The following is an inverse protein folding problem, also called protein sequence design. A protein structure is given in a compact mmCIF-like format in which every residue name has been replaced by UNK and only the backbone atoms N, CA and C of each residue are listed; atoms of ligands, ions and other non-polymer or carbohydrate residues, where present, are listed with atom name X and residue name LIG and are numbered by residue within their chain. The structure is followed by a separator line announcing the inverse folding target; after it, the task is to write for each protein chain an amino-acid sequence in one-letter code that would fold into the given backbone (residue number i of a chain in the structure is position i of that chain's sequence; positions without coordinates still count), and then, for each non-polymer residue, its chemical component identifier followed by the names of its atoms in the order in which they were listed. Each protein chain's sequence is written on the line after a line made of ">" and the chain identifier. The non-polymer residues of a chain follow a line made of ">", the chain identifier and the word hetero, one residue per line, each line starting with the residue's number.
data_IF_796743205249
#
_entry.id   IF_796743205249
#
_cell.length_a   1.000
_cell.length_b   1.000
_cell.length_c   1.000
_cell.angle_alpha   90.00
_cell.angle_beta   90.00
_cell.angle_gamma   90.00
#
_symmetry.space_group_name_H-M   'P 1'
#
loop_
_entity.id
_entity.type
_entity.pdbx_description
1 polymer ?
#
# COMPACT_ATOMS: atom_id res chain seq x y z
N UNK A 1 -9.06 17.45 -15.33
CA UNK A 1 -8.85 16.29 -14.79
C UNK A 1 -10.00 15.07 -15.38
N UNK A 2 -9.59 13.99 -15.36
CA UNK A 2 -10.25 12.99 -15.89
C UNK A 2 -9.88 11.67 -15.03
N UNK A 3 -10.69 11.35 -14.01
CA UNK A 3 -10.70 9.85 -13.26
C UNK A 3 -11.33 8.89 -14.33
N UNK A 4 -10.14 8.04 -14.68
CA UNK A 4 -10.35 6.70 -15.70
C UNK A 4 -11.12 5.57 -14.34
N UNK A 5 -12.35 4.96 -14.79
CA UNK A 5 -13.02 4.24 -14.21
C UNK A 5 -12.39 2.88 -14.52
N UNK A 6 -12.13 2.19 -13.53
CA UNK A 6 -11.26 0.72 -13.62
C UNK A 6 -12.59 -0.33 -13.49
N UNK A 7 -12.23 -1.23 -14.58
CA UNK A 7 -13.72 -2.44 -14.04
C UNK A 7 -12.74 -3.72 -13.58
N UNK A 8 -13.31 -4.55 -13.12
CA UNK A 8 -12.76 -5.68 -12.41
C UNK A 8 -13.62 -6.74 -13.38
N UNK A 9 -12.92 -7.41 -14.16
CA UNK A 9 -14.01 -8.41 -14.93
C UNK A 9 -13.37 -9.79 -13.78
N UNK A 10 -14.32 -10.21 -13.52
CA UNK A 10 -13.99 -12.01 -12.90
C UNK A 10 -14.42 -12.95 -13.68
N UNK A 11 -12.70 -13.37 -14.14
CA UNK A 11 -13.27 -15.00 -14.70
C UNK A 11 -12.96 -15.97 -13.50
N UNK A 12 -13.72 -16.79 -13.20
CA UNK A 12 -14.03 -18.07 -12.53
C UNK A 12 -12.88 -19.27 -12.52
N UNK A 13 -12.03 -19.31 -12.19
CA UNK A 13 -10.63 -20.44 -12.04
C UNK A 13 -10.33 -20.61 -10.91
N UNK A 14 -10.75 -21.62 -10.14
CA UNK A 14 -10.12 -22.03 -8.72
C UNK A 14 -9.10 -22.92 -9.37
N UNK A 15 -7.65 -22.71 -9.22
CA UNK A 15 -6.19 -23.50 -9.14
C UNK A 15 -5.53 -22.33 -10.18
N UNK A 16 -4.76 -21.19 -9.58
CA UNK A 16 -3.73 -20.90 -9.54
C UNK A 16 -3.60 -20.03 -8.01
N UNK A 17 -2.45 -19.48 -7.55
CA UNK A 17 -3.02 -18.94 -6.36
C UNK A 17 -3.05 -17.26 -6.44
N UNK A 18 -4.45 -17.11 -6.44
CA UNK A 18 -5.03 -15.96 -6.96
C UNK A 18 -4.19 -14.68 -5.93
N UNK A 19 -3.32 -13.69 -5.99
CA UNK A 19 -2.62 -13.01 -5.32
C UNK A 19 -2.79 -11.70 -5.27
N UNK A 20 -3.90 -10.84 -4.74
CA UNK A 20 -3.76 -9.40 -4.58
C UNK A 20 -2.44 -8.79 -4.17
N UNK A 21 -1.70 -7.90 -4.84
CA UNK A 21 -0.96 -6.79 -4.09
C UNK A 21 -0.67 -5.70 -4.10
N UNK A 22 -0.85 -4.90 -2.65
CA UNK A 22 -0.98 -3.46 -2.94
C UNK A 22 0.44 -3.21 -3.32
N UNK A 23 0.50 -1.94 -3.71
CA UNK A 23 1.83 -1.30 -4.40
C UNK A 23 1.46 0.29 -4.00
N UNK A 24 2.58 0.46 -3.60
CA UNK A 24 2.92 1.94 -3.37
C UNK A 24 3.97 2.02 -4.20
N UNK A 25 3.54 3.15 -5.60
CA UNK A 25 4.60 3.64 -6.06
C UNK A 25 5.45 4.78 -6.33
N UNK A 26 6.69 4.53 -6.48
CA UNK A 26 7.32 5.99 -6.41
C UNK A 26 7.60 6.91 -5.17
N UNK A 27 7.78 5.61 -4.10
CA UNK A 27 8.46 6.21 -2.62
C UNK A 27 9.57 7.22 -3.12
N UNK A 28 9.76 8.03 -3.10
CA UNK A 28 10.84 9.25 -3.26
C UNK A 28 11.26 9.59 -1.83
N UNK A 29 12.61 9.38 -1.37
CA UNK A 29 12.99 9.73 -0.04
C UNK A 29 14.44 10.36 0.07
N UNK A 30 15.15 10.27 0.97
CA UNK A 30 16.54 11.09 1.28
C UNK A 30 16.77 10.00 1.92
N UNK A 31 18.00 9.23 1.02
CA UNK A 31 18.66 8.58 1.79
C UNK A 31 19.56 8.14 2.54
N UNK A 32 19.90 9.48 3.41
CA UNK A 32 20.48 9.91 4.60
C UNK A 32 19.80 10.07 5.73
N UNK A 33 18.47 9.63 5.73
CA UNK A 33 17.49 10.00 6.74
C UNK A 33 16.89 8.48 6.79
N UNK A 34 16.47 8.16 8.04
CA UNK A 34 16.40 7.04 8.96
C UNK A 34 14.27 7.54 8.37
N UNK A 35 14.00 6.55 7.50
CA UNK A 35 12.22 6.93 7.16
C UNK A 35 11.65 5.90 7.55
N UNK A 36 10.27 5.50 7.92
CA UNK A 36 9.82 4.77 8.16
C UNK A 36 8.39 5.16 8.02
N UNK A 37 7.26 4.26 7.76
CA UNK A 37 5.93 4.61 7.46
C UNK A 37 5.01 3.32 7.94
N UNK A 38 4.01 3.14 8.34
CA UNK A 38 3.39 2.11 8.84
C UNK A 38 1.90 1.66 7.43
N UNK A 39 1.68 0.68 6.79
CA UNK A 39 0.70 0.66 5.66
C UNK A 39 -0.42 -0.25 6.46
N UNK A 40 -1.73 0.40 5.93
CA UNK A 40 -3.20 -0.45 6.69
C UNK A 40 -4.03 -0.45 5.77
N UNK A 41 -4.87 -1.19 5.98
CA UNK A 41 -6.10 -1.65 5.32
C UNK A 41 -7.24 -1.47 5.99
N UNK A 42 -8.40 -0.82 5.71
CA UNK A 42 -9.63 -0.97 5.88
C UNK A 42 -10.52 -0.79 4.80
N UNK A 43 -11.96 -1.22 5.41
CA UNK A 43 -13.25 -1.26 4.76
C UNK A 43 -13.40 0.07 4.67
N UNK A 44 -14.10 0.31 3.26
CA UNK A 44 -14.39 1.89 3.05
C UNK A 44 -16.08 1.92 3.62
N UNK A 45 -16.77 1.29 4.12
CA UNK A 45 -18.26 1.34 4.71
C UNK A 45 -18.54 1.83 5.67
N UNK A 46 -16.96 1.73 6.53
CA UNK A 46 -17.46 2.72 8.11
C UNK A 46 -16.73 3.79 8.43
N UNK A 47 -17.53 5.03 7.72
CA UNK A 47 -17.60 6.68 8.29
C UNK A 47 -17.05 6.34 9.91
N UNK A 48 -16.83 5.22 10.61
CA UNK A 48 -16.40 5.33 11.88
C UNK A 48 -15.59 4.01 12.58
N UNK A 49 -13.90 4.17 11.57
CA UNK A 49 -12.99 3.15 11.36
C UNK A 49 -12.53 2.93 12.89
N UNK A 50 -13.17 1.45 13.49
CA UNK A 50 -13.05 1.29 14.81
C UNK A 50 -11.44 0.73 14.18
N UNK A 51 -10.88 0.89 15.30
CA UNK A 51 -9.35 -0.12 15.92
C UNK A 51 -9.46 -1.30 15.52
N UNK A 52 -10.78 -2.15 15.79
CA UNK A 52 -10.82 -3.41 14.97
C UNK A 52 -11.18 -3.58 13.40
N UNK A 53 -11.36 -3.07 12.62
CA UNK A 53 -11.25 -2.94 11.32
C UNK A 53 -10.09 -2.48 10.70
N UNK A 54 -9.00 -2.38 11.14
CA UNK A 54 -7.77 -1.96 10.60
C UNK A 54 -6.77 -2.52 10.95
N UNK A 55 -6.65 -3.83 9.42
CA UNK A 55 -5.53 -4.94 9.25
C UNK A 55 -4.26 -4.19 8.76
N UNK A 56 -3.35 -4.72 9.73
CA UNK A 56 -1.65 -3.99 9.17
C UNK A 56 -0.70 -4.82 7.62
N UNK A 57 -1.01 -3.98 6.79
CA UNK A 57 -0.30 -4.59 5.64
C UNK A 57 0.89 -4.54 5.67
N UNK A 58 1.56 -3.98 6.46
CA UNK A 58 2.96 -3.95 6.86
C UNK A 58 3.79 -2.54 6.69
N UNK A 59 5.15 -2.24 7.13
CA UNK A 59 6.09 -1.23 7.34
C UNK A 59 6.93 -1.03 5.71
N UNK A 60 6.71 0.19 5.67
CA UNK A 60 8.17 0.31 4.65
C UNK A 60 9.24 1.06 5.55
N UNK A 61 10.60 0.35 6.00
CA UNK A 61 11.77 0.71 7.04
C UNK A 61 12.78 1.42 5.84
N UNK A 62 13.58 2.49 5.63
CA UNK A 62 14.72 2.35 5.19
C UNK A 62 15.74 2.97 6.00
N UNK A 63 17.00 2.32 6.28
CA UNK A 63 17.84 3.06 7.07
C UNK A 63 18.81 3.95 6.19
N UNK A 64 19.64 4.87 6.61
CA UNK A 64 20.48 6.07 6.33
C UNK A 64 21.58 5.22 5.59
N UNK A 65 21.76 5.76 4.66
CA UNK A 65 23.00 5.17 4.16
C UNK A 65 23.58 5.90 2.68
N UNK A 66 25.05 6.09 2.95
CA UNK A 66 25.30 6.76 2.39
C UNK A 66 25.97 6.71 0.63
N UNK A 67 24.82 6.87 -0.25
CA UNK A 67 25.69 6.49 -1.52
C UNK A 67 25.75 7.57 -2.46
N UNK A 68 27.22 7.31 -3.09
CA UNK A 68 27.96 8.09 -4.04
C UNK A 68 27.08 8.61 -5.31
N UNK A 69 27.10 9.50 -4.93
CA UNK A 69 26.56 11.03 -6.03
C UNK A 69 25.09 11.16 -5.58
N UNK A 70 23.76 10.64 -5.24
CA UNK A 70 22.84 10.79 -5.13
C UNK A 70 22.09 10.72 -3.36
N UNK A 71 21.39 11.98 -3.01
CA UNK A 71 20.71 12.13 -1.87
C UNK A 71 19.50 11.55 -1.99
N UNK A 72 18.96 11.27 -2.87
CA UNK A 72 17.63 11.51 -3.35
C UNK A 72 17.50 9.45 -3.81
N UNK A 73 16.49 8.79 -2.97
CA UNK A 73 16.08 7.03 -3.82
C UNK A 73 14.70 7.14 -4.23
N UNK A 74 14.44 6.46 -5.24
CA UNK A 74 12.64 6.13 -5.67
C UNK A 74 13.15 4.74 -5.44
N UNK A 75 11.90 4.22 -4.66
CA UNK A 75 11.59 2.58 -4.88
C UNK A 75 9.77 2.35 -4.61
N UNK A 76 9.33 0.89 -4.68
CA UNK A 76 8.28 0.85 -4.01
C UNK A 76 8.32 -0.30 -3.37
N UNK A 77 6.85 0.00 -2.27
CA UNK A 77 6.77 -1.10 -1.42
C UNK A 77 5.53 -1.88 -2.00
N UNK A 78 5.64 -3.36 -1.66
CA UNK A 78 4.72 -4.60 -2.10
C UNK A 78 4.17 -5.23 -0.94
N UNK A 79 2.72 -5.16 -0.56
CA UNK A 79 2.13 -6.21 0.60
C UNK A 79 1.33 -7.30 -0.63
N UNK A 80 1.35 -8.27 0.46
CA UNK A 80 0.36 -9.23 0.26
C UNK A 80 -1.17 -8.64 0.56
N UNK A 81 -1.84 -8.80 -0.27
CA UNK A 81 -3.88 -8.39 0.19
C UNK A 81 -4.45 -9.47 0.00
N UNK A 82 -4.67 -10.56 0.06
CA UNK A 82 -5.68 -11.69 -0.45
C UNK A 82 -6.04 -12.34 1.12
N UNK A 83 -4.86 -12.29 2.18
CA UNK A 83 -5.35 -12.85 3.50
C UNK A 83 -5.73 -11.55 4.34
N UNK A 84 -5.63 -10.69 3.69
CA UNK A 84 -6.01 -9.76 4.70
C UNK A 84 -7.59 -9.11 4.64
N UNK A 85 -7.70 -9.15 2.94
CA UNK A 85 -9.16 -8.94 2.35
C UNK A 85 -10.00 -10.11 2.87
N UNK A 86 -9.79 -11.14 2.94
CA UNK A 86 -10.67 -12.17 3.50
C UNK A 86 -10.86 -12.04 5.06
N UNK A 87 -9.93 -11.38 6.23
CA UNK A 87 -10.07 -11.35 7.61
C UNK A 87 -10.90 -9.71 7.45
N UNK A 88 -11.11 -9.26 6.77
CA UNK A 88 -11.53 -7.95 6.40
C UNK A 88 -13.34 -7.85 5.59
N UNK A 89 -13.19 -9.84 5.55
CA UNK A 89 -14.59 -9.75 4.56
C UNK A 89 -14.88 -8.87 3.56
N UNK A 90 -13.85 -8.26 2.88
CA UNK A 90 -13.75 -6.92 2.05
C UNK A 90 -13.11 -7.36 0.44
N UNK A 91 -13.65 -8.97 0.68
CA UNK A 91 -13.08 -9.78 -1.63
C UNK A 91 -14.03 -9.26 -2.30
N UNK A 92 -15.13 -9.27 -1.60
CA UNK A 92 -16.31 -8.73 -2.85
C UNK A 92 -16.40 -6.68 -3.34
N UNK A 93 -15.36 -6.01 -2.15
CA UNK A 93 -15.71 -5.14 -2.64
C UNK A 93 -14.83 -3.82 -3.67
N UNK A 94 -15.56 -3.12 -4.45
CA UNK A 94 -15.06 -2.63 -5.15
C UNK A 94 -13.69 -1.61 -5.18
N UNK A 95 -13.95 -1.72 -3.59
CA UNK A 95 -12.65 0.02 -3.00
C UNK A 95 -12.65 -0.66 -1.58
N UNK A 96 -11.34 -0.22 -1.21
CA UNK A 96 -10.56 -0.35 0.04
C UNK A 96 -9.75 1.11 0.81
N UNK A 97 -10.02 1.40 1.72
CA UNK A 97 -9.17 2.54 2.33
C UNK A 97 -7.57 1.85 2.32
N UNK A 98 -6.64 3.10 2.05
CA UNK A 98 -5.54 2.42 2.35
C UNK A 98 -4.95 3.74 2.90
N UNK A 99 -4.62 3.57 4.68
CA UNK A 99 -4.09 4.25 5.39
C UNK A 99 -2.18 3.90 5.84
N UNK A 100 -1.68 5.44 5.09
CA UNK A 100 -0.46 5.67 5.50
C UNK A 100 -0.18 6.01 6.79
N UNK A 101 0.62 5.93 7.71
CA UNK A 101 0.81 6.27 8.78
C UNK A 101 2.67 6.38 8.87
N UNK A 102 3.12 8.00 8.87
CA UNK A 102 4.46 8.37 8.72
C UNK A 102 4.33 7.81 10.20
N UNK A 103 5.42 7.32 10.66
CA UNK A 103 6.45 6.86 11.84
C UNK A 103 7.86 7.54 12.44
N UNK A 104 8.72 8.30 11.48
CA UNK A 104 9.69 8.78 11.15
C UNK A 104 9.94 9.08 9.90
N UNK A 105 10.50 10.56 9.76
CA UNK A 105 11.07 10.80 8.54
C UNK A 105 10.32 11.27 7.53
N UNK A 106 8.87 11.40 7.87
CA UNK A 106 8.27 11.57 6.80
C UNK A 106 8.02 12.97 6.05
N UNK A 107 8.18 13.70 6.54
CA UNK A 107 8.33 15.06 6.49
C UNK A 107 8.81 15.61 4.65
N UNK A 108 9.95 14.79 4.34
CA UNK A 108 10.53 14.66 3.07
C UNK A 108 10.01 13.41 2.13
N UNK A 109 9.33 12.57 2.35
CA UNK A 109 8.52 11.43 1.27
C UNK A 109 7.63 11.71 0.18
N UNK A 110 7.81 11.30 -0.78
CA UNK A 110 6.68 11.69 -1.89
C UNK A 110 6.22 10.43 -2.28
N UNK A 111 4.87 10.27 -2.69
CA UNK A 111 4.73 8.78 -3.09
C UNK A 111 3.94 9.16 -4.79
N UNK A 112 3.75 8.47 -5.58
CA UNK A 112 3.63 8.80 -7.05
C UNK A 112 1.88 8.56 -6.89
N UNK A 113 1.84 6.90 -6.47
CA UNK A 113 0.85 6.64 -6.54
C UNK A 113 0.62 5.05 -5.93
N UNK A 114 -0.60 5.00 -5.62
CA UNK A 114 -0.89 3.41 -5.02
C UNK A 114 -2.13 2.42 -5.58
N UNK A 115 -1.58 1.85 -5.98
CA UNK A 115 -2.44 0.68 -6.94
C UNK A 115 -2.72 -0.62 -6.27
N UNK A 116 -3.48 -1.42 -6.86
CA UNK A 116 -3.84 -2.76 -6.48
C UNK A 116 -3.62 -3.49 -7.49
N UNK A 117 -2.87 -4.59 -7.38
CA UNK A 117 -2.77 -5.31 -8.71
C UNK A 117 -2.80 -6.89 -8.61
N UNK A 118 -3.50 -7.62 -9.28
CA UNK A 118 -3.64 -9.13 -9.47
C UNK A 118 -2.30 -9.64 -9.85
N UNK A 119 -1.51 -10.37 -9.60
CA UNK A 119 -0.41 -11.38 -10.22
C UNK A 119 -0.46 -12.97 -9.85
#
# INVERSE_FOLDING_TARGET
>A
MKFGEIWGRNDGSYGRGKCWVLVVEGIEYDSEKYVKFDVYVNDEDDDDTTPAQTEFAGSFAQLPHKHKGKMKSKTSFKAGLTELLEDLEADDDETILVSLTPRSGGGNVTIEGIKIIYV
#
